data_IF_266772467405
#
_entry.id   IF_266772467405
#
_cell.length_a   1.000
_cell.length_b   1.000
_cell.length_c   1.000
_cell.angle_alpha   90.00
_cell.angle_beta   90.00
_cell.angle_gamma   90.00
#
_symmetry.space_group_name_H-M   'P 1'
#
loop_
_entity.id
_entity.type
_entity.pdbx_description
1 polymer ?
#
# COMPACT_ATOMS: atom_id res chain seq x y z
N UNK A 1 7.55 36.35 63.65
CA UNK A 1 6.22 36.76 63.90
C UNK A 1 5.74 36.30 62.86
N UNK A 2 5.59 34.70 62.96
CA UNK A 2 4.58 34.48 63.28
C UNK A 2 2.85 34.73 63.11
N UNK A 3 2.32 33.67 62.39
CA UNK A 3 0.66 33.19 62.14
C UNK A 3 0.52 34.61 61.18
N UNK A 4 -0.55 34.24 60.49
CA UNK A 4 -1.84 33.12 59.75
C UNK A 4 -2.27 33.03 58.98
N UNK A 5 -3.07 32.29 57.96
CA UNK A 5 -4.48 32.26 57.38
C UNK A 5 -4.56 32.15 55.90
N UNK A 6 -4.33 31.34 54.92
CA UNK A 6 -5.48 30.82 54.01
C UNK A 6 -6.48 31.20 53.88
N UNK A 7 -7.02 31.04 52.79
CA UNK A 7 -6.94 30.14 51.25
C UNK A 7 -8.49 31.34 50.35
N UNK A 8 -8.36 30.82 49.34
CA UNK A 8 -9.47 30.96 48.28
C UNK A 8 -9.16 31.04 46.93
N UNK A 9 -8.67 30.20 46.38
CA UNK A 9 -8.35 30.04 44.66
C UNK A 9 -9.54 28.62 44.37
N UNK A 10 -10.60 28.81 44.01
CA UNK A 10 -11.67 28.56 43.43
C UNK A 10 -11.52 26.67 42.91
N UNK A 11 -12.32 25.88 43.05
CA UNK A 11 -12.24 24.36 43.16
C UNK A 11 -12.80 24.27 41.43
N UNK A 12 -12.49 24.91 40.09
CA UNK A 12 -12.95 24.06 39.10
C UNK A 12 -11.76 23.58 38.16
N UNK A 13 -10.42 23.62 38.49
CA UNK A 13 -9.45 23.03 37.42
C UNK A 13 -9.26 22.22 38.11
N UNK A 14 -9.02 21.56 39.28
CA UNK A 14 -8.89 20.14 40.09
C UNK A 14 -9.73 19.17 39.49
N UNK A 15 -11.22 19.29 38.97
CA UNK A 15 -12.15 18.39 38.32
C UNK A 15 -12.27 18.16 37.13
N UNK A 16 -10.67 18.82 36.12
CA UNK A 16 -11.14 18.47 34.91
C UNK A 16 -9.54 17.59 34.76
N UNK A 17 -8.71 17.62 35.33
CA UNK A 17 -7.57 16.64 35.39
C UNK A 17 -7.70 15.49 36.15
N UNK A 18 -8.94 14.94 36.58
CA UNK A 18 -9.36 13.68 36.89
C UNK A 18 -10.53 12.91 36.32
N UNK A 19 -11.02 13.22 35.41
CA UNK A 19 -12.06 13.34 34.31
C UNK A 19 -11.52 12.45 32.88
N UNK A 20 -10.25 12.45 32.34
CA UNK A 20 -9.58 12.15 31.21
C UNK A 20 -8.61 10.80 31.40
N UNK A 21 -9.32 10.29 32.02
CA UNK A 21 -7.85 8.68 32.26
C UNK A 21 -8.74 7.63 31.97
N UNK A 22 -10.50 7.58 32.00
CA UNK A 22 -11.61 6.72 31.85
C UNK A 22 -12.28 7.03 31.00
N UNK A 23 -12.09 8.15 29.73
CA UNK A 23 -13.15 7.84 29.07
C UNK A 23 -12.17 7.78 27.22
N UNK A 24 -11.64 6.69 27.01
CA UNK A 24 -11.11 6.84 25.62
C UNK A 24 -11.16 5.29 25.10
N UNK A 25 -11.91 4.30 26.40
CA UNK A 25 -11.91 2.67 26.10
C UNK A 25 -13.42 2.44 25.58
N UNK A 26 -14.35 3.31 25.53
CA UNK A 26 -15.89 3.67 25.06
C UNK A 26 -16.32 3.69 24.15
N UNK A 27 -15.95 4.64 22.88
CA UNK A 27 -16.45 5.06 21.79
C UNK A 27 -16.01 4.10 20.44
N UNK A 28 -15.10 3.18 20.98
CA UNK A 28 -15.15 2.79 19.27
C UNK A 28 -15.50 1.04 19.01
N UNK A 29 -17.32 0.87 20.28
CA UNK A 29 -17.63 -0.02 19.84
C UNK A 29 -19.37 -0.16 19.62
N UNK A 30 -19.60 0.75 19.07
CA UNK A 30 -21.17 1.23 18.36
C UNK A 30 -20.91 1.63 16.90
N UNK A 31 -20.47 0.86 15.87
CA UNK A 31 -20.46 1.36 14.81
C UNK A 31 -21.10 -0.27 14.25
N UNK A 32 -21.96 0.05 13.35
CA UNK A 32 -21.98 -1.91 13.15
C UNK A 32 -21.17 -1.89 11.68
N UNK A 33 -20.27 -2.64 11.61
CA UNK A 33 -19.11 -3.02 10.71
C UNK A 33 -20.06 -3.47 9.76
N UNK A 34 -20.97 -3.19 8.69
CA UNK A 34 -21.15 -3.46 7.24
C UNK A 34 -19.70 -3.28 6.57
N UNK A 35 -19.11 -4.08 6.21
CA UNK A 35 -17.68 -4.55 5.16
C UNK A 35 -18.32 -4.76 4.32
N UNK A 36 -19.48 -4.01 3.47
CA UNK A 36 -19.69 -4.14 1.56
C UNK A 36 -18.71 -3.03 1.51
N UNK A 37 -18.48 -3.49 0.00
CA UNK A 37 -16.59 -2.88 -0.74
C UNK A 37 -17.76 -1.59 -1.32
N UNK A 38 -19.12 -1.11 -0.83
CA UNK A 38 -19.25 0.29 -1.22
C UNK A 38 -19.50 1.16 -0.80
N UNK A 39 -18.18 2.12 -0.53
CA UNK A 39 -17.82 3.73 -0.27
C UNK A 39 -16.42 4.01 -0.60
N UNK A 40 -16.63 4.74 -1.32
CA UNK A 40 -15.76 5.65 -2.61
C UNK A 40 -15.05 6.51 -1.15
N UNK A 41 -13.90 6.43 -0.78
CA UNK A 41 -13.74 7.79 0.40
C UNK A 41 -12.36 7.34 0.80
N UNK A 42 -11.61 6.86 -0.22
CA UNK A 42 -9.91 6.38 -0.28
C UNK A 42 -9.18 6.92 -1.38
N UNK A 43 -9.64 8.26 -2.19
CA UNK A 43 -8.60 8.66 -2.80
C UNK A 43 -7.94 9.59 -2.37
N UNK A 44 -6.52 9.24 -1.57
CA UNK A 44 -5.35 9.66 -1.11
C UNK A 44 -4.92 9.86 -2.36
N UNK A 45 -4.86 11.12 -3.34
CA UNK A 45 -3.69 11.30 -4.52
C UNK A 45 -2.52 10.91 -4.32
N UNK A 46 -1.89 10.08 -4.34
CA UNK A 46 -0.68 9.57 -5.52
C UNK A 46 -0.81 10.21 -6.53
N UNK A 47 -0.18 11.29 -7.08
CA UNK A 47 0.06 11.72 -8.34
C UNK A 47 0.14 10.66 -9.37
N UNK A 48 -0.63 9.88 -9.83
CA UNK A 48 -0.40 8.56 -11.20
C UNK A 48 -0.61 9.45 -12.19
N UNK A 49 0.58 9.68 -13.03
CA UNK A 49 0.57 10.03 -14.43
C UNK A 49 -0.75 9.21 -15.34
N UNK A 50 -2.07 9.84 -15.57
CA UNK A 50 -2.76 8.86 -16.33
C UNK A 50 -2.16 9.26 -18.12
N UNK A 51 -1.96 8.19 -18.44
CA UNK A 51 -0.95 7.71 -19.64
C UNK A 51 -2.51 7.35 -20.51
N UNK A 52 -2.29 8.98 -21.38
CA UNK A 52 -3.21 8.30 -22.48
C UNK A 52 -2.61 8.22 -23.53
N UNK A 53 -2.89 6.76 -23.99
CA UNK A 53 -1.76 6.08 -24.99
C UNK A 53 -2.23 6.10 -26.28
N UNK A 54 -2.57 7.08 -27.55
CA UNK A 54 -2.56 6.69 -28.63
C UNK A 54 -1.13 6.74 -29.12
N UNK A 55 -1.22 5.65 -30.14
CA UNK A 55 -0.11 5.42 -31.19
C UNK A 55 1.68 4.56 -30.66
N UNK A 56 1.94 3.88 -31.00
CA UNK A 56 3.25 3.06 -30.57
C UNK A 56 4.43 4.25 -30.58
N UNK A 57 4.82 5.50 -31.20
CA UNK A 57 5.83 6.51 -30.82
C UNK A 57 5.30 7.31 -29.55
N UNK A 58 4.20 7.12 -28.87
CA UNK A 58 3.76 7.76 -27.64
C UNK A 58 4.55 6.82 -26.37
N UNK A 59 4.56 5.43 -26.29
CA UNK A 59 4.79 5.05 -25.17
C UNK A 59 6.60 5.09 -25.19
N UNK A 60 7.34 5.57 -25.99
CA UNK A 60 8.88 5.44 -25.92
C UNK A 60 8.88 6.69 -25.01
N UNK A 61 7.79 7.76 -25.24
CA UNK A 61 8.34 9.31 -25.06
C UNK A 61 7.65 9.51 -24.05
N UNK A 62 6.71 8.63 -23.42
CA UNK A 62 5.94 9.19 -21.82
C UNK A 62 6.97 8.96 -20.86
N UNK A 63 7.68 7.97 -21.03
CA UNK A 63 8.49 7.57 -19.98
C UNK A 63 9.62 8.82 -19.84
N UNK A 64 9.79 9.50 -20.92
CA UNK A 64 10.77 10.32 -21.23
C UNK A 64 10.64 11.76 -20.53
N UNK A 65 9.72 12.15 -20.89
CA UNK A 65 8.37 13.38 -20.76
C UNK A 65 8.66 13.10 -19.38
N UNK A 66 7.86 11.93 -18.33
CA UNK A 66 7.21 11.75 -17.34
C UNK A 66 8.91 11.61 -16.52
N UNK A 67 10.03 11.35 -16.73
CA UNK A 67 11.28 11.40 -16.09
C UNK A 67 11.80 13.16 -16.04
N UNK A 68 11.66 13.43 -17.15
CA UNK A 68 11.89 15.22 -16.72
C UNK A 68 10.99 15.86 -16.10
N UNK A 69 9.79 15.68 -15.96
CA UNK A 69 8.69 16.38 -14.91
C UNK A 69 8.88 15.71 -13.78
N UNK A 70 8.94 14.64 -13.46
CA UNK A 70 9.21 13.89 -11.85
C UNK A 70 10.62 14.60 -11.39
N UNK A 71 11.81 14.61 -12.31
CA UNK A 71 13.27 15.47 -11.63
C UNK A 71 13.13 16.89 -11.16
N UNK A 72 12.20 17.28 -12.37
CA UNK A 72 11.74 19.11 -12.25
C UNK A 72 10.74 18.98 -10.79
N UNK A 73 9.81 18.24 -10.65
CA UNK A 73 9.31 18.57 -9.85
C UNK A 73 9.91 18.36 -8.45
N UNK A 74 11.22 17.26 -8.60
CA UNK A 74 12.03 17.05 -7.01
C UNK A 74 11.97 18.06 -6.50
N UNK A 75 13.48 18.78 -8.08
CA UNK A 75 13.94 19.42 -7.50
C UNK A 75 13.12 20.70 -7.66
N UNK A 76 11.82 21.00 -7.36
CA UNK A 76 10.95 22.23 -6.68
C UNK A 76 10.84 21.86 -5.88
N UNK A 77 10.26 20.80 -5.08
CA UNK A 77 9.89 20.25 -3.53
C UNK A 77 11.25 20.43 -2.87
N UNK A 78 12.47 19.95 -3.55
CA UNK A 78 13.98 20.52 -3.17
C UNK A 78 13.73 21.94 -2.46
N UNK A 79 13.55 22.70 -3.68
CA UNK A 79 14.16 24.25 -3.29
C UNK A 79 12.72 24.77 -2.36
N UNK A 80 11.90 23.97 -2.31
CA UNK A 80 10.46 24.36 -1.11
C UNK A 80 10.66 24.10 0.28
N UNK A 81 11.49 22.92 0.11
CA UNK A 81 12.29 22.34 1.62
C UNK A 81 12.96 23.11 2.37
N UNK A 82 14.12 23.68 1.58
CA UNK A 82 14.91 24.65 1.90
C UNK A 82 14.05 26.15 2.23
N UNK A 83 13.43 26.40 1.49
CA UNK A 83 12.53 27.62 2.48
C UNK A 83 11.86 27.32 3.53
N UNK A 84 11.08 26.39 3.50
CA UNK A 84 10.55 26.14 4.88
C UNK A 84 11.10 25.93 6.03
N UNK A 85 12.55 25.30 5.83
CA UNK A 85 13.55 24.99 7.02
C UNK A 85 14.02 26.57 6.69
N UNK A 86 14.23 27.30 6.45
CA UNK A 86 15.17 28.68 6.52
C UNK A 86 13.77 29.89 7.07
N UNK A 87 12.08 29.65 6.58
CA UNK A 87 11.46 30.25 7.35
C UNK A 87 10.97 29.76 8.74
N UNK A 88 11.59 28.38 9.69
CA UNK A 88 11.50 28.00 10.42
C UNK A 88 12.41 28.36 11.41
N UNK A 89 13.33 28.72 11.01
CA UNK A 89 14.64 29.33 11.72
C UNK A 89 14.07 31.25 12.22
N UNK A 90 13.53 31.54 11.02
CA UNK A 90 12.78 33.15 11.37
C UNK A 90 11.94 33.19 12.26
N UNK A 91 11.04 32.17 11.90
CA UNK A 91 9.67 32.21 13.10
C UNK A 91 10.11 31.41 14.21
N UNK A 92 11.28 31.04 14.82
CA UNK A 92 11.89 30.50 16.07
C UNK A 92 12.47 31.46 16.58
N UNK A 93 13.24 32.52 15.81
CA UNK A 93 13.97 33.62 16.31
C UNK A 93 15.67 33.59 16.09
N UNK A 94 15.89 32.61 14.70
CA UNK A 94 17.18 31.91 14.91
C UNK A 94 18.19 32.62 13.75
N UNK A 95 17.58 33.65 13.01
CA UNK A 95 18.40 34.24 12.05
C UNK A 95 18.63 35.69 12.83
N UNK A 96 19.61 36.39 12.22
CA UNK A 96 20.03 37.84 12.82
C UNK A 96 19.37 38.45 13.31
N UNK A 97 19.08 39.22 14.74
CA UNK A 97 18.37 40.31 15.03
C UNK A 97 18.12 41.49 13.71
N UNK A 98 17.02 42.16 13.29
CA UNK A 98 16.91 43.32 12.20
C UNK A 98 17.14 42.77 10.67
N UNK A 99 17.31 41.63 10.75
CA UNK A 99 17.12 41.03 9.72
C UNK A 99 15.92 41.22 8.24
N UNK A 100 15.86 41.50 7.63
CA UNK A 100 14.33 40.99 6.37
C UNK A 100 14.23 40.35 6.31
N UNK A 101 13.30 39.45 6.14
CA UNK A 101 12.57 37.79 6.27
C UNK A 101 13.17 37.36 4.64
N UNK A 102 13.13 39.06 3.39
CA UNK A 102 13.78 38.39 2.34
C UNK A 102 15.71 38.22 2.11
N UNK A 103 15.97 38.74 3.52
CA UNK A 103 17.48 38.71 3.71
C UNK A 103 18.04 36.98 3.24
N UNK A 104 17.04 35.63 4.01
CA UNK A 104 17.66 34.60 4.23
C UNK A 104 15.94 33.52 3.11
N UNK A 105 14.98 34.03 2.95
CA UNK A 105 13.74 33.84 2.45
C UNK A 105 13.65 34.20 0.91
N UNK A 106 13.62 33.30 0.13
CA UNK A 106 13.08 33.83 -1.57
C UNK A 106 11.32 32.99 -1.58
N UNK A 107 10.72 34.17 -2.14
CA UNK A 107 9.19 33.43 -1.92
C UNK A 107 8.95 32.53 -3.23
N UNK A 108 9.88 32.90 -3.87
CA UNK A 108 9.82 31.94 -5.47
C UNK A 108 11.52 31.35 -6.42
N UNK A 109 11.59 30.19 -5.38
CA UNK A 109 12.92 29.94 -5.29
C UNK A 109 13.03 29.06 -6.60
N UNK A 110 14.17 29.08 -7.42
CA UNK A 110 14.19 28.18 -8.98
C UNK A 110 14.59 26.84 -8.10
N UNK A 111 14.39 25.92 -9.36
CA UNK A 111 14.83 24.32 -9.19
C UNK A 111 16.35 24.32 -8.60
N UNK A 112 16.59 23.39 -7.44
CA UNK A 112 17.36 23.20 -6.77
C UNK A 112 17.69 21.72 -6.73
N UNK A 113 19.11 21.60 -7.26
CA UNK A 113 19.56 19.94 -7.11
C UNK A 113 20.26 19.65 -5.82
N UNK A 114 20.04 18.18 -5.77
CA UNK A 114 20.93 17.37 -5.00
C UNK A 114 22.49 17.58 -5.06
N UNK A 115 23.06 18.48 -3.93
CA UNK A 115 24.74 18.72 -4.26
C UNK A 115 24.78 20.28 -4.30
N UNK A 116 23.33 21.23 -4.39
CA UNK A 116 23.43 22.51 -4.73
C UNK A 116 22.67 23.13 -3.24
N UNK A 117 22.07 22.76 -2.27
CA UNK A 117 21.83 23.28 -0.82
C UNK A 117 22.60 24.34 -0.32
N UNK A 118 22.36 24.77 0.62
CA UNK A 118 23.84 25.82 1.13
C UNK A 118 24.29 24.80 2.04
N UNK A 119 23.92 24.29 3.16
CA UNK A 119 24.31 23.22 3.37
C UNK A 119 25.25 22.19 2.61
N UNK A 120 25.10 21.65 1.66
CA UNK A 120 25.87 20.72 0.77
C UNK A 120 26.93 21.39 0.12
N UNK A 121 26.69 22.63 -0.10
CA UNK A 121 28.10 23.76 -0.94
C UNK A 121 29.10 24.04 0.58
N UNK A 122 28.65 24.13 1.75
CA UNK A 122 29.28 24.18 2.71
C UNK A 122 30.20 22.97 2.88
N UNK A 123 29.29 21.89 3.15
CA UNK A 123 29.68 20.93 3.10
C UNK A 123 30.64 20.43 2.14
N UNK A 124 30.57 20.56 0.91
CA UNK A 124 31.48 20.53 -0.12
C UNK A 124 32.65 21.11 -0.19
N UNK A 125 32.77 22.65 0.49
CA UNK A 125 34.03 23.42 0.62
C UNK A 125 34.80 23.28 1.35
N UNK A 126 33.87 22.28 3.05
CA UNK A 126 34.77 21.51 3.73
C UNK A 126 35.67 20.26 4.00
N UNK A 127 34.98 19.93 2.90
CA UNK A 127 35.73 18.21 1.90
C UNK A 127 36.80 18.85 0.99
N UNK A 128 36.56 20.11 0.46
CA UNK A 128 37.73 20.30 -0.21
C UNK A 128 38.96 20.79 0.33
N UNK A 129 38.79 21.37 1.37
CA UNK A 129 39.46 22.23 2.19
C UNK A 129 40.07 20.82 3.18
N UNK A 130 40.09 19.63 3.11
CA UNK A 130 40.46 18.19 3.69
C UNK A 130 39.76 18.79 5.34
N UNK A 131 39.01 19.50 5.80
CA UNK A 131 38.34 19.53 7.24
C UNK A 131 37.48 18.68 7.54
N UNK A 132 36.61 18.05 6.52
CA UNK A 132 35.67 16.79 6.33
C UNK A 132 35.98 15.76 5.31
N UNK A 133 35.38 15.10 6.19
CA UNK A 133 35.20 13.59 5.60
C UNK A 133 33.49 12.71 5.47
N UNK A 134 33.31 12.83 4.12
CA UNK A 134 31.36 12.03 4.52
C UNK A 134 31.22 11.11 3.14
N UNK A 135 30.33 10.44 3.41
CA UNK A 135 29.66 9.77 2.14
C UNK A 135 28.41 10.41 1.61
N UNK A 136 28.06 11.38 2.54
CA UNK A 136 27.08 12.43 1.52
C UNK A 136 26.65 12.27 -0.04
N UNK A 137 27.45 12.80 -0.35
CA UNK A 137 27.02 12.63 -2.07
C UNK A 137 27.19 11.48 -2.75
N UNK A 138 28.16 10.49 -2.44
CA UNK A 138 28.25 9.22 -2.50
C UNK A 138 26.97 8.28 -2.82
N UNK A 139 26.19 8.63 -1.73
CA UNK A 139 25.26 7.70 -1.14
C UNK A 139 24.31 8.56 -1.63
N UNK A 140 23.96 9.80 -1.90
CA UNK A 140 22.62 10.00 -2.83
C UNK A 140 22.72 10.59 -4.28
N UNK A 141 24.17 9.76 -4.69
CA UNK A 141 24.47 10.08 -6.07
C UNK A 141 24.29 11.89 -6.58
N UNK A 142 24.60 12.57 -5.63
CA UNK A 142 24.76 14.16 -5.87
C UNK A 142 25.84 14.34 -5.92
N UNK A 143 26.35 15.33 -6.39
CA UNK A 143 27.97 15.90 -7.34
C UNK A 143 28.25 17.31 -5.94
N UNK A 144 28.88 16.82 -5.81
CA UNK A 144 29.65 18.08 -4.73
C UNK A 144 29.70 19.31 -5.71
N UNK A 145 28.83 20.41 -5.29
CA UNK A 145 29.36 21.51 -5.70
C UNK A 145 29.69 22.71 -4.40
N UNK A 146 31.09 23.49 -4.64
CA UNK A 146 31.51 24.13 -3.85
C UNK A 146 31.30 25.74 -4.76
N UNK A 147 30.49 26.06 -5.14
CA UNK A 147 30.25 27.63 -5.75
C UNK A 147 28.49 27.65 -5.90
N UNK A 148 28.14 28.15 -5.32
CA UNK A 148 26.76 29.17 -5.70
C UNK A 148 26.60 28.71 -7.52
N UNK A 149 25.27 27.88 -7.98
CA UNK A 149 25.37 28.24 -9.14
C UNK A 149 25.08 29.28 -10.24
N UNK A 150 25.75 29.82 -10.88
CA UNK A 150 25.68 30.74 -12.10
C UNK A 150 24.01 31.13 -12.81
N UNK A 151 23.43 29.75 -12.95
CA UNK A 151 22.74 29.60 -13.72
C UNK A 151 21.32 30.28 -12.95
N UNK A 152 21.32 30.28 -11.11
CA UNK A 152 20.24 31.03 -10.42
C UNK A 152 19.85 32.18 -10.34
N UNK A 153 18.76 32.90 -10.79
CA UNK A 153 18.71 34.62 -10.62
C UNK A 153 19.80 35.20 -9.77
N UNK A 154 19.93 36.15 -10.07
CA UNK A 154 20.65 36.91 -9.07
C UNK A 154 20.18 37.41 -7.41
N UNK A 155 19.19 37.34 -7.21
CA UNK A 155 18.39 37.64 -5.79
C UNK A 155 18.49 36.21 -5.35
N UNK A 156 18.13 34.95 -5.65
CA UNK A 156 18.26 34.16 -5.05
C UNK A 156 19.59 33.33 -4.92
N UNK A 157 20.83 33.78 -5.94
CA UNK A 157 22.04 33.45 -5.76
C UNK A 157 22.59 34.50 -4.45
N UNK A 158 21.82 35.61 -4.02
CA UNK A 158 22.18 36.42 -2.91
C UNK A 158 21.88 35.75 -1.65
N UNK A 159 20.31 34.96 -1.75
CA UNK A 159 19.97 34.49 -0.23
C UNK A 159 20.58 33.67 -0.42
N UNK A 160 21.34 32.72 -1.25
CA UNK A 160 21.93 31.73 -0.87
C UNK A 160 23.33 31.65 -0.25
N UNK A 161 24.23 32.74 -0.90
CA UNK A 161 25.14 33.19 -0.40
C UNK A 161 25.16 33.89 1.32
N UNK A 162 24.08 34.50 1.71
CA UNK A 162 23.56 34.99 3.07
C UNK A 162 23.92 33.89 3.66
N UNK A 163 23.18 32.54 3.23
CA UNK A 163 22.57 31.39 4.00
C UNK A 163 23.91 31.01 4.49
N UNK A 164 24.73 30.62 3.46
CA UNK A 164 25.73 29.96 3.40
C UNK A 164 27.12 30.77 4.35
N UNK A 165 26.84 32.11 4.45
CA UNK A 165 27.99 32.43 5.46
C UNK A 165 27.09 32.67 6.54
N UNK A 166 26.34 32.56 7.19
CA UNK A 166 25.03 32.29 8.41
C UNK A 166 25.73 30.80 8.68
N UNK A 167 25.47 29.78 8.12
CA UNK A 167 26.00 28.57 8.80
C UNK A 167 27.62 28.68 8.70
N UNK A 168 28.68 29.07 8.22
CA UNK A 168 29.73 29.47 8.66
C UNK A 168 30.23 29.87 9.94
N UNK A 169 29.10 30.71 10.21
CA UNK A 169 29.63 32.02 11.33
C UNK A 169 29.36 31.66 12.28
N UNK A 170 27.47 31.31 12.25
CA UNK A 170 27.24 31.02 13.31
C UNK A 170 27.30 29.72 13.69
N UNK A 171 27.38 29.28 15.32
CA UNK A 171 27.35 27.79 15.55
C UNK A 171 26.22 27.10 15.80
N UNK A 172 24.97 28.03 16.03
CA UNK A 172 23.97 27.05 16.37
C UNK A 172 23.18 27.07 14.52
N UNK A 173 23.11 27.61 13.95
CA UNK A 173 22.70 27.45 12.37
C UNK A 173 23.40 26.59 12.06
N UNK A 174 25.02 26.58 11.74
CA UNK A 174 25.65 25.72 11.23
C UNK A 174 25.87 24.19 12.32
N UNK A 175 24.72 24.16 13.79
CA UNK A 175 25.02 22.77 14.13
C UNK A 175 23.68 22.30 13.30
N UNK A 176 22.23 22.75 13.28
CA UNK A 176 20.59 22.63 12.61
C UNK A 176 20.72 22.05 10.87
N UNK A 177 22.10 22.82 10.44
CA UNK A 177 22.77 22.75 8.84
C UNK A 177 23.42 21.46 8.78
N UNK A 178 23.82 20.58 9.76
CA UNK A 178 24.21 19.52 9.30
C UNK A 178 23.10 18.23 8.50
N UNK A 179 24.39 17.50 7.99
CA UNK A 179 23.31 16.44 7.40
C UNK A 179 22.55 15.37 7.79
N UNK A 180 22.49 15.09 9.01
CA UNK A 180 22.37 14.86 10.07
C UNK A 180 20.00 15.15 10.33
N UNK A 181 20.49 16.55 10.09
CA UNK A 181 19.24 17.09 10.55
C UNK A 181 18.51 17.67 9.17
N UNK A 182 19.40 17.37 8.36
CA UNK A 182 18.63 17.35 6.64
C UNK A 182 17.69 16.69 5.91
N UNK A 183 16.95 16.57 5.14
CA UNK A 183 15.92 15.78 4.49
C UNK A 183 16.91 15.24 3.36
N UNK A 184 17.24 13.97 3.57
CA UNK A 184 17.92 13.36 2.37
C UNK A 184 17.45 13.35 1.14
N UNK A 185 16.42 12.98 0.88
CA UNK A 185 15.34 13.22 -0.29
C UNK A 185 16.16 11.60 -0.72
N UNK A 186 16.23 10.97 -0.36
CA UNK A 186 16.72 9.05 -0.99
C UNK A 186 15.25 8.81 -1.74
N UNK A 187 15.72 8.22 -3.08
CA UNK A 187 14.97 7.57 -3.74
C UNK A 187 15.05 6.23 -4.23
N UNK A 188 14.62 5.40 -4.60
CA UNK A 188 14.67 4.09 -5.65
C UNK A 188 14.90 4.90 -7.36
N UNK A 189 15.56 4.15 -7.98
CA UNK A 189 16.44 4.88 -9.10
C UNK A 189 15.31 4.92 -9.75
N UNK A 190 15.28 5.55 -10.87
CA UNK A 190 14.15 5.77 -11.98
C UNK A 190 14.01 4.78 -13.09
N UNK A 191 14.36 3.74 -13.15
CA UNK A 191 14.29 2.11 -13.73
C UNK A 191 13.83 1.43 -12.31
N UNK A 192 14.03 1.21 -11.36
CA UNK A 192 13.21 0.69 -10.09
C UNK A 192 11.66 1.34 -10.05
N UNK A 193 11.72 2.77 -10.22
CA UNK A 193 10.51 3.46 -10.55
C UNK A 193 9.41 3.36 -11.35
N UNK A 194 10.19 3.21 -12.40
CA UNK A 194 9.28 2.85 -14.07
C UNK A 194 9.00 1.29 -13.53
N UNK A 195 9.63 0.29 -13.74
CA UNK A 195 9.41 -1.42 -13.56
C UNK A 195 8.25 -1.06 -12.36
N UNK A 196 8.30 -0.41 -11.81
CA UNK A 196 7.22 -0.68 -10.71
C UNK A 196 5.74 -0.28 -10.81
N UNK A 197 6.34 0.89 -11.52
CA UNK A 197 4.91 1.67 -12.00
C UNK A 197 4.00 0.87 -13.28
N UNK A 198 5.00 0.22 -14.10
CA UNK A 198 4.45 -0.82 -15.31
C UNK A 198 3.94 -1.48 -14.89
N UNK A 199 4.97 -2.37 -13.67
CA UNK A 199 4.08 -3.71 -13.03
C UNK A 199 2.67 -3.86 -12.23
N UNK A 200 2.78 -2.58 -11.64
CA UNK A 200 1.53 -2.26 -11.35
C UNK A 200 0.48 -2.12 -12.03
N UNK A 201 0.86 -1.17 -13.20
CA UNK A 201 -0.29 -1.17 -14.21
C UNK A 201 -0.98 -2.19 -15.02
N UNK A 202 0.34 -3.16 -15.37
CA UNK A 202 -0.16 -4.43 -15.90
C UNK A 202 -0.96 -5.18 -14.82
N UNK A 203 -0.58 -5.06 -13.51
CA UNK A 203 -1.45 -5.73 -12.08
C UNK A 203 -3.16 -5.46 -12.49
N UNK A 204 -2.85 -4.08 -12.12
CA UNK A 204 -4.34 -3.36 -12.32
C UNK A 204 -4.90 -3.85 -13.60
N UNK A 205 -4.40 -3.70 -14.85
CA UNK A 205 -4.99 -3.89 -15.71
C UNK A 205 -5.64 -5.03 -16.02
N UNK A 206 -5.06 -6.62 -15.52
CA UNK A 206 -5.70 -8.27 -15.13
C UNK A 206 -7.00 -8.06 -14.25
N UNK A 207 -6.69 -7.05 -13.20
CA UNK A 207 -7.91 -6.97 -12.08
C UNK A 207 -9.03 -6.21 -12.71
N UNK A 208 -8.93 -5.64 -13.58
CA UNK A 208 -10.04 -4.65 -14.21
C UNK A 208 -11.24 -5.40 -14.36
N UNK A 209 -12.78 -5.11 -14.63
CA UNK A 209 -13.88 -5.96 -15.12
C UNK A 209 -13.74 -6.62 -16.32
N UNK A 210 -13.14 -6.06 -17.60
CA UNK A 210 -12.62 -6.57 -18.44
C UNK A 210 -12.69 -8.01 -18.51
N UNK A 211 -11.30 -8.55 -17.61
CA UNK A 211 -11.12 -9.93 -17.13
C UNK A 211 -11.97 -10.82 -16.26
N UNK A 212 -12.67 -10.05 -15.54
CA UNK A 212 -13.79 -10.59 -15.04
C UNK A 212 -15.04 -9.39 -14.57
N UNK A 213 -15.71 -10.01 -15.96
CA UNK A 213 -17.24 -9.35 -16.42
C UNK A 213 -17.43 -9.39 -14.50
N UNK A 214 -18.47 -9.14 -13.80
CA UNK A 214 -19.55 -9.07 -13.31
C UNK A 214 -20.89 -8.97 -13.46
N UNK A 215 -21.42 -10.11 -12.94
CA UNK A 215 -22.67 -9.89 -12.53
C UNK A 215 -22.89 -8.82 -11.97
N UNK A 216 -23.51 -7.33 -12.87
CA UNK A 216 -24.17 -6.23 -12.76
C UNK A 216 -25.80 -6.65 -13.05
N UNK A 217 -26.52 -7.01 -12.16
CA UNK A 217 -27.93 -6.84 -12.12
C UNK A 217 -28.79 -7.36 -13.26
N UNK A 218 -28.61 -7.69 -14.66
CA UNK A 218 -28.51 -8.04 -15.78
C UNK A 218 -28.63 -9.24 -15.84
N UNK A 219 -30.04 -10.18 -16.26
CA UNK A 219 -29.89 -11.54 -16.06
C UNK A 219 -29.46 -12.06 -17.91
N UNK A 220 -27.96 -11.97 -17.16
CA UNK A 220 -27.21 -12.70 -18.79
C UNK A 220 -26.09 -13.49 -18.25
N UNK A 221 -25.56 -14.25 -18.98
CA UNK A 221 -24.49 -15.01 -18.69
C UNK A 221 -23.22 -14.86 -17.93
N UNK A 222 -23.08 -13.90 -17.16
CA UNK A 222 -22.06 -13.24 -16.64
C UNK A 222 -22.27 -13.78 -15.46
N UNK A 223 -21.87 -14.98 -15.17
CA UNK A 223 -21.93 -15.78 -13.91
C UNK A 223 -20.13 -15.50 -13.32
N UNK A 224 -20.18 -15.52 -11.90
CA UNK A 224 -18.18 -15.41 -11.32
C UNK A 224 -18.14 -17.00 -12.10
N UNK A 225 -16.38 -16.98 -12.56
CA UNK A 225 -16.28 -18.13 -13.07
C UNK A 225 -14.22 -18.11 -12.65
N UNK A 226 -13.92 -19.57 -12.08
CA UNK A 226 -12.72 -19.53 -11.90
C UNK A 226 -12.38 -19.67 -13.34
N UNK A 227 -10.61 -18.65 -13.31
CA UNK A 227 -9.93 -18.47 -14.62
C UNK A 227 -8.77 -18.99 -14.48
N UNK A 228 -8.14 -19.95 -15.38
CA UNK A 228 -6.93 -20.18 -15.50
C UNK A 228 -5.99 -19.11 -15.84
N UNK A 229 -4.68 -18.74 -15.09
CA UNK A 229 -3.37 -18.16 -15.97
C UNK A 229 -3.73 -17.59 -17.38
N UNK A 230 -3.77 -18.88 -18.09
CA UNK A 230 -3.64 -18.92 -19.59
C UNK A 230 -4.41 -17.82 -20.08
N UNK A 231 -5.68 -18.45 -19.64
CA UNK A 231 -6.76 -17.43 -20.41
C UNK A 231 -6.58 -16.41 -19.84
N UNK A 232 -6.35 -15.93 -18.71
CA UNK A 232 -6.33 -14.62 -18.44
C UNK A 232 -5.25 -13.99 -19.27
N UNK A 233 -4.06 -14.88 -19.78
CA UNK A 233 -3.05 -14.34 -20.74
C UNK A 233 -3.94 -14.05 -21.99
N UNK A 234 -4.27 -15.34 -22.64
CA UNK A 234 -5.15 -15.03 -23.86
C UNK A 234 -5.83 -13.77 -24.32
N UNK A 235 -6.55 -13.47 -23.05
CA UNK A 235 -7.60 -12.00 -23.13
C UNK A 235 -6.54 -11.06 -22.83
N UNK A 236 -5.32 -10.94 -22.19
CA UNK A 236 -4.55 -10.09 -21.63
C UNK A 236 -4.01 -9.46 -23.42
N UNK A 237 -3.76 -10.94 -24.50
CA UNK A 237 -2.97 -10.45 -25.68
C UNK A 237 -3.89 -9.95 -26.76
N UNK A 238 -4.89 -9.93 -26.48
CA UNK A 238 -6.07 -9.33 -27.33
C UNK A 238 -6.26 -7.99 -26.66
N UNK A 239 -5.36 -7.25 -25.81
CA UNK A 239 -5.59 -5.72 -25.05
C UNK A 239 -4.06 -5.42 -25.88
N UNK A 240 -4.50 -4.47 -26.55
CA UNK A 240 -2.97 -3.68 -27.54
C UNK A 240 -2.65 -2.67 -26.13
N UNK A 241 -3.46 -2.13 -25.44
CA UNK A 241 -1.72 -1.19 -24.37
C UNK A 241 -1.48 -2.23 -23.60
N UNK A 242 -1.91 -3.28 -23.12
CA UNK A 242 -1.04 -4.70 -22.00
C UNK A 242 0.17 -4.58 -22.68
N UNK A 243 -0.19 -5.60 -24.17
CA UNK A 243 1.09 -5.95 -25.16
C UNK A 243 2.13 -5.13 -25.36
N UNK A 244 1.68 -3.64 -25.11
CA UNK A 244 2.50 -2.32 -25.60
C UNK A 244 3.54 -2.33 -23.95
N UNK A 245 2.83 -2.53 -22.70
CA UNK A 245 2.94 -1.96 -21.75
C UNK A 245 3.95 -3.71 -21.23
N UNK A 246 3.39 -4.42 -21.47
CA UNK A 246 4.13 -5.88 -21.33
C UNK A 246 5.26 -5.87 -21.88
N UNK A 247 5.56 -5.29 -23.14
CA UNK A 247 6.58 -5.31 -24.01
C UNK A 247 7.85 -4.32 -23.21
N UNK A 248 7.44 -3.06 -22.80
CA UNK A 248 8.41 -2.41 -22.29
C UNK A 248 8.72 -2.57 -20.90
N UNK A 249 7.81 -3.59 -19.80
CA UNK A 249 8.22 -4.14 -18.92
C UNK A 249 9.31 -5.05 -18.84
N UNK A 250 8.79 -5.69 -20.01
CA UNK A 250 9.90 -7.33 -20.74
C UNK A 250 11.21 -6.71 -20.89
N UNK A 251 11.27 -5.45 -21.73
CA UNK A 251 12.24 -4.79 -22.09
C UNK A 251 12.53 -5.27 -23.60
N UNK A 252 12.26 -6.16 -24.37
CA UNK A 252 11.78 -6.47 -25.60
C UNK A 252 10.33 -6.95 -25.79
N UNK A 253 10.50 -6.73 -27.54
CA UNK A 253 9.02 -7.25 -28.16
C UNK A 253 8.40 -8.62 -28.04
N UNK A 254 9.36 -9.29 -28.49
CA UNK A 254 9.20 -10.74 -28.34
C UNK A 254 9.08 -11.91 -27.03
N UNK A 255 8.31 -11.01 -25.79
CA UNK A 255 8.02 -11.30 -24.71
C UNK A 255 6.92 -12.63 -24.72
N UNK A 256 7.34 -13.67 -23.51
CA UNK A 256 6.50 -14.64 -23.34
C UNK A 256 5.23 -14.17 -22.81
N UNK A 257 4.46 -14.27 -23.11
CA UNK A 257 3.01 -13.47 -22.45
C UNK A 257 2.70 -14.31 -21.38
N UNK A 258 2.45 -15.96 -21.59
CA UNK A 258 1.95 -16.83 -20.89
C UNK A 258 2.91 -16.32 -19.68
N UNK A 259 4.04 -16.73 -19.78
CA UNK A 259 5.28 -16.58 -18.68
C UNK A 259 5.09 -15.45 -17.92
N UNK A 260 4.85 -14.26 -18.53
CA UNK A 260 4.85 -12.56 -17.79
C UNK A 260 3.14 -12.89 -17.19
N UNK A 261 2.04 -13.30 -17.63
CA UNK A 261 0.97 -13.23 -16.90
C UNK A 261 0.89 -14.15 -15.69
N UNK A 262 1.67 -15.26 -15.81
CA UNK A 262 1.43 -16.56 -14.70
C UNK A 262 2.61 -15.86 -13.73
N UNK A 263 3.76 -15.24 -13.69
CA UNK A 263 4.76 -14.84 -12.80
C UNK A 263 3.80 -13.38 -12.09
N UNK A 264 2.90 -12.62 -12.83
CA UNK A 264 2.41 -11.48 -12.25
C UNK A 264 1.21 -11.68 -10.97
N UNK A 265 0.73 -13.05 -11.95
CA UNK A 265 -0.41 -13.49 -11.00
C UNK A 265 -0.32 -14.40 -9.86
N UNK A 266 0.74 -15.42 -10.15
CA UNK A 266 1.31 -16.00 -8.50
C UNK A 266 1.91 -14.90 -7.54
N UNK A 267 2.87 -13.88 -8.06
CA UNK A 267 3.09 -13.28 -7.06
C UNK A 267 2.20 -12.18 -6.20
N UNK A 268 1.37 -12.13 -6.90
CA UNK A 268 0.05 -11.36 -6.16
C UNK A 268 -1.58 -12.36 -5.69
N UNK A 269 -1.32 -13.77 -5.70
CA UNK A 269 -2.31 -14.43 -5.73
C UNK A 269 -1.80 -15.28 -4.04
N UNK A 270 -2.90 -15.66 -3.22
CA UNK A 270 -2.52 -16.38 -2.35
C UNK A 270 -3.54 -18.03 -1.95
N UNK A 271 -3.22 -18.68 -1.99
CA UNK A 271 -3.83 -19.87 -1.66
C UNK A 271 -5.55 -19.88 -1.02
N UNK A 272 -6.14 -20.15 -1.57
CA UNK A 272 -7.77 -20.60 -1.04
C UNK A 272 -7.33 -21.45 0.49
N UNK A 273 -6.71 -22.31 0.56
CA UNK A 273 -6.86 -23.25 1.72
C UNK A 273 -5.71 -23.13 2.58
N UNK A 274 -6.16 -23.04 4.02
CA UNK A 274 -4.65 -22.05 4.79
C UNK A 274 -4.09 -23.36 5.05
N UNK A 275 -4.58 -24.65 5.05
CA UNK A 275 -3.41 -25.82 5.00
C UNK A 275 -2.27 -25.59 3.90
N UNK A 276 -2.58 -25.00 3.31
CA UNK A 276 -1.89 -24.30 1.42
C UNK A 276 -0.80 -23.30 1.86
N UNK A 277 -1.17 -22.62 2.70
CA UNK A 277 -0.78 -20.86 3.23
C UNK A 277 0.28 -21.35 4.41
N UNK A 278 -0.07 -21.94 5.49
CA UNK A 278 0.19 -21.78 6.63
C UNK A 278 1.39 -22.89 7.03
N UNK A 279 2.56 -22.73 7.78
CA UNK A 279 3.12 -23.18 8.11
C UNK A 279 2.51 -24.16 9.68
N UNK A 280 2.51 -25.07 10.46
CA UNK A 280 2.23 -25.49 11.27
C UNK A 280 2.08 -24.18 12.83
N UNK A 281 2.84 -23.68 13.01
CA UNK A 281 2.01 -22.34 13.80
C UNK A 281 1.17 -21.19 13.25
N UNK A 282 0.94 -20.85 12.14
CA UNK A 282 -0.06 -20.38 11.39
C UNK A 282 -0.91 -20.95 11.61
N UNK A 283 -1.42 -22.39 11.43
CA UNK A 283 -2.14 -23.35 11.00
C UNK A 283 -3.01 -23.13 13.29
N UNK A 284 -2.31 -22.87 13.97
CA UNK A 284 -2.44 -23.44 15.54
C UNK A 284 -2.69 -21.55 15.81
N UNK A 285 -2.44 -20.52 15.14
CA UNK A 285 -3.25 -19.07 15.44
C UNK A 285 -4.12 -18.93 14.63
N UNK A 286 -4.26 -19.62 13.20
CA UNK A 286 -5.60 -19.77 12.28
C UNK A 286 -6.81 -20.14 13.27
N UNK A 287 -7.16 -21.37 13.90
CA UNK A 287 -7.77 -22.41 15.16
C UNK A 287 -7.87 -21.36 16.09
N UNK A 288 -6.84 -20.45 16.93
CA UNK A 288 -7.12 -19.78 17.80
C UNK A 288 -8.11 -18.38 17.68
N UNK A 289 -7.69 -17.80 16.26
CA UNK A 289 -8.29 -16.66 15.39
C UNK A 289 -9.99 -16.77 15.67
N UNK A 290 -10.12 -18.18 14.93
CA UNK A 290 -11.41 -18.73 14.72
C UNK A 290 -11.93 -18.73 16.13
N UNK A 291 -11.75 -19.74 17.00
CA UNK A 291 -12.40 -19.23 18.22
C UNK A 291 -12.51 -17.91 18.69
N UNK A 292 -12.06 -17.12 18.49
CA UNK A 292 -11.90 -16.01 18.91
C UNK A 292 -12.91 -15.19 18.78
N UNK A 293 -13.22 -15.49 16.76
CA UNK A 293 -14.25 -14.87 16.11
C UNK A 293 -15.51 -15.37 16.62
N UNK A 294 -15.61 -17.03 16.73
CA UNK A 294 -17.07 -17.34 16.95
C UNK A 294 -17.12 -17.17 18.24
N UNK A 295 -16.43 -16.89 19.22
CA UNK A 295 -16.71 -16.22 20.47
C UNK A 295 -17.41 -14.49 20.44
N UNK A 296 -16.92 -13.54 19.37
CA UNK A 296 -17.17 -12.71 18.84
C UNK A 296 -18.50 -12.21 18.46
N UNK A 297 -19.26 -13.56 17.49
CA UNK A 297 -20.60 -13.80 16.93
C UNK A 297 -21.60 -13.89 17.75
N UNK A 298 -20.78 -14.56 18.59
CA UNK A 298 -22.17 -15.19 19.65
C UNK A 298 -22.42 -13.68 20.52
N UNK A 299 -21.64 -12.89 21.08
CA UNK A 299 -21.24 -11.41 21.67
C UNK A 299 -22.27 -10.76 20.74
N UNK A 300 -22.12 -10.54 19.87
CA UNK A 300 -22.48 -9.80 18.88
C UNK A 300 -23.85 -10.74 18.56
N UNK A 301 -24.42 -11.71 18.65
CA UNK A 301 -25.71 -11.80 19.09
C UNK A 301 -26.64 -11.98 19.84
N UNK A 302 -25.85 -11.23 20.78
CA UNK A 302 -26.54 -10.91 21.66
C UNK A 302 -26.51 -11.98 23.32
N UNK A 303 -25.36 -12.53 22.71
CA UNK A 303 -25.67 -14.12 23.55
C UNK A 303 -24.38 -13.12 25.15
N UNK A 304 -24.61 -13.44 26.62
CA UNK A 304 -23.50 -12.65 27.53
C UNK A 304 -22.17 -14.23 27.67
N UNK A 305 -21.65 -13.85 26.56
CA UNK A 305 -20.40 -14.01 26.60
C UNK A 305 -19.25 -14.67 27.69
N UNK A 306 -19.23 -13.08 28.18
CA UNK A 306 -18.42 -12.23 29.22
C UNK A 306 -19.00 -13.54 30.49
N UNK A 307 -20.08 -13.44 30.60
CA UNK A 307 -20.01 -14.57 31.84
C UNK A 307 -19.57 -15.78 31.76
N UNK A 308 -19.27 -15.99 30.62
CA UNK A 308 -18.84 -18.00 30.22
C UNK A 308 -17.61 -18.14 30.16
N UNK A 309 -16.81 -17.08 29.22
CA UNK A 309 -15.32 -17.26 29.06
C UNK A 309 -14.77 -16.04 29.80
N UNK A 310 -15.64 -14.99 30.41
CA UNK A 310 -14.64 -13.64 30.77
C UNK A 310 -14.56 -13.10 29.61
N UNK A 311 -13.13 -12.00 29.72
CA UNK A 311 -12.99 -11.14 28.03
C UNK A 311 -12.30 -11.98 27.23
N UNK A 312 -13.19 -12.33 26.05
CA UNK A 312 -12.88 -12.78 25.31
C UNK A 312 -11.42 -12.40 24.67
N UNK A 313 -10.36 -13.24 24.60
CA UNK A 313 -8.82 -13.45 24.25
C UNK A 313 -8.62 -12.44 22.75
N UNK A 314 -7.34 -11.77 22.39
CA UNK A 314 -7.03 -11.23 21.61
C UNK A 314 -6.16 -12.34 20.70
N UNK A 315 -6.34 -12.80 19.54
CA UNK A 315 -5.67 -13.59 18.75
C UNK A 315 -3.93 -13.02 19.07
N UNK A 316 -3.25 -14.23 18.57
CA UNK A 316 -2.14 -13.69 18.60
C UNK A 316 -1.30 -13.01 17.34
N UNK A 317 -0.53 -12.42 17.24
CA UNK A 317 -0.20 -11.49 15.72
C UNK A 317 0.89 -13.09 15.07
N UNK A 318 0.77 -12.98 13.57
CA UNK A 318 1.48 -13.52 12.71
C UNK A 318 2.77 -13.06 12.77
N UNK A 319 3.44 -13.76 11.92
CA UNK A 319 4.98 -13.58 11.78
C UNK A 319 5.59 -14.42 10.65
N UNK A 320 6.14 -14.18 9.92
CA UNK A 320 6.59 -14.55 8.23
C UNK A 320 6.82 -15.96 8.61
N UNK A 321 7.39 -16.47 9.37
CA UNK A 321 7.46 -17.90 10.03
C UNK A 321 6.45 -18.58 9.97
N UNK A 322 4.83 -18.29 10.11
CA UNK A 322 3.95 -19.14 10.22
C UNK A 322 3.12 -19.33 9.07
N UNK A 323 4.06 -18.47 7.35
CA UNK A 323 3.47 -18.60 6.28
C UNK A 323 4.58 -19.84 5.43
N UNK A 324 3.81 -20.53 4.51
CA UNK A 324 5.05 -21.28 4.32
C UNK A 324 6.34 -19.80 2.61
N UNK A 325 5.21 -19.29 2.79
CA UNK A 325 6.50 -18.19 1.49
C UNK A 325 6.39 -17.07 1.53
N UNK A 326 7.00 -16.39 1.76
CA UNK A 326 7.29 -14.93 1.88
C UNK A 326 5.90 -13.71 1.48
N UNK A 327 5.97 -14.01 0.27
CA UNK A 327 5.08 -13.23 -0.54
C UNK A 327 3.51 -13.39 0.15
N UNK A 328 3.05 -14.50 0.49
CA UNK A 328 1.62 -14.64 1.09
C UNK A 328 2.17 -13.87 2.70
N UNK A 329 3.24 -13.84 3.30
CA UNK A 329 3.33 -12.99 4.61
C UNK A 329 3.16 -11.40 3.92
N UNK A 330 4.02 -10.84 2.84
CA UNK A 330 3.93 -10.03 2.55
C UNK A 330 2.69 -9.45 2.50
N UNK A 331 1.59 -10.45 1.64
CA UNK A 331 -0.04 -10.20 1.15
C UNK A 331 -0.77 -9.78 2.36
N UNK A 332 -0.43 -10.82 3.19
CA UNK A 332 -1.48 -11.24 4.53
C UNK A 332 -0.81 -10.24 5.90
N UNK A 333 0.56 -9.85 6.36
CA UNK A 333 0.76 -9.51 7.24
C UNK A 333 0.20 -9.56 8.51
N UNK A 334 0.94 -9.04 9.47
CA UNK A 334 0.86 -9.62 11.38
C UNK A 334 -0.71 -9.75 11.59
N UNK A 335 -1.97 -9.28 11.19
CA UNK A 335 -2.69 -9.51 10.98
C UNK A 335 -3.67 -10.57 10.21
N UNK A 336 -3.38 -11.02 9.28
CA UNK A 336 -3.41 -12.10 7.83
C UNK A 336 -4.70 -11.22 7.24
N UNK A 337 -4.83 -9.93 6.82
CA UNK A 337 -5.64 -9.19 6.52
C UNK A 337 -5.37 -9.61 4.84
N UNK A 338 -6.60 -10.38 4.11
CA UNK A 338 -6.72 -10.16 3.05
C UNK A 338 -5.76 -9.09 1.81
N UNK A 339 -5.10 -8.97 1.30
CA UNK A 339 -4.42 -7.99 0.39
C UNK A 339 -3.65 -8.69 -0.81
N UNK A 340 -4.43 -9.67 -1.56
CA UNK A 340 -4.43 -10.41 -2.82
C UNK A 340 -4.84 -10.19 -3.37
N UNK A 341 -4.87 -9.56 -4.93
CA UNK A 341 -5.45 -9.62 -6.12
C UNK A 341 -6.30 -10.83 -6.73
N UNK A 342 -5.62 -12.05 -6.41
CA UNK A 342 -6.29 -13.38 -6.89
C UNK A 342 -6.06 -14.50 -5.58
N UNK A 343 -7.25 -15.28 -5.84
CA UNK A 343 -7.00 -15.96 -5.05
C UNK A 343 -6.73 -17.20 -5.61
N UNK A 344 -5.66 -18.14 -5.48
CA UNK A 344 -5.20 -19.62 -6.29
C UNK A 344 -5.72 -20.80 -5.72
N UNK A 345 -6.07 -21.43 -6.53
CA UNK A 345 -5.98 -22.88 -6.37
C UNK A 345 -5.20 -24.20 -7.11
N UNK A 346 -3.99 -24.11 -6.20
CA UNK A 346 -3.18 -25.13 -6.57
C UNK A 346 -3.53 -26.55 -6.68
N UNK A 347 -3.29 -27.34 -7.51
CA UNK A 347 -3.48 -28.78 -7.86
C UNK A 347 -5.32 -28.58 -8.17
N UNK A 348 -5.70 -27.64 -8.67
CA UNK A 348 -7.09 -27.47 -9.30
C UNK A 348 -7.03 -27.34 -11.30
N UNK A 349 -5.56 -27.51 -11.77
CA UNK A 349 -5.02 -27.18 -12.71
C UNK A 349 -6.03 -28.18 -13.80
N UNK A 350 -6.44 -28.17 -15.17
CA UNK A 350 -7.34 -28.79 -15.87
C UNK A 350 -6.16 -29.68 -16.23
N UNK A 351 -6.40 -31.01 -16.82
CA UNK A 351 -5.26 -31.67 -18.05
C UNK A 351 -4.77 -31.29 -19.13
N UNK A 352 -5.87 -30.57 -19.73
CA UNK A 352 -5.27 -29.86 -21.03
C UNK A 352 -4.53 -28.40 -20.48
N UNK A 353 -4.69 -28.10 -19.53
CA UNK A 353 -4.10 -26.72 -19.31
C UNK A 353 -3.59 -26.90 -17.78
N UNK A 354 -2.44 -26.76 -17.75
CA UNK A 354 -1.16 -27.05 -16.32
C UNK A 354 -1.43 -25.40 -15.51
N UNK A 355 -1.40 -24.53 -16.03
CA UNK A 355 -1.91 -22.97 -15.66
C UNK A 355 -2.27 -22.55 -14.25
N UNK A 356 -2.54 -22.02 -13.49
CA UNK A 356 -2.36 -21.78 -11.94
C UNK A 356 -3.97 -21.48 -12.55
N UNK A 357 -5.18 -22.36 -11.37
CA UNK A 357 -6.29 -21.86 -11.39
C UNK A 357 -6.44 -20.93 -10.15
N UNK A 358 -7.27 -19.41 -10.96
CA UNK A 358 -7.04 -18.12 -9.81
C UNK A 358 -9.24 -17.74 -10.00
N UNK A 359 -9.38 -17.30 -8.76
CA UNK A 359 -10.22 -16.52 -8.70
C UNK A 359 -9.77 -14.86 -8.76
N UNK A 360 -10.62 -14.07 -8.94
CA UNK A 360 -10.51 -12.25 -8.26
C UNK A 360 -10.87 -12.36 -7.34
N UNK A 361 -10.09 -12.12 -6.08
CA UNK A 361 -10.45 -11.49 -4.75
C UNK A 361 -10.95 -10.55 -4.42
N UNK A 362 -11.53 -9.56 -5.28
CA UNK A 362 -12.45 -8.52 -5.47
C UNK A 362 -14.16 -9.09 -5.09
N UNK A 363 -14.13 -10.54 -5.37
CA UNK A 363 -15.33 -11.11 -4.80
C UNK A 363 -16.16 -11.46 -3.75
N UNK A 364 -16.91 -11.15 -3.60
CA UNK A 364 -17.87 -11.32 -1.92
C UNK A 364 -17.72 -12.78 -2.06
N UNK A 365 -18.56 -13.09 -0.99
CA UNK A 365 -18.40 -15.04 -0.64
C UNK A 365 -19.25 -15.79 -1.01
N UNK A 366 -20.06 -15.28 -1.23
CA UNK A 366 -21.40 -15.42 -2.16
C UNK A 366 -21.18 -16.10 -3.69
N UNK A 367 -20.55 -14.90 -4.24
CA UNK A 367 -19.74 -15.10 -5.71
C UNK A 367 -18.49 -16.27 -6.03
N UNK A 368 -17.18 -15.81 -4.56
CA UNK A 368 -16.44 -17.13 -4.53
C UNK A 368 -17.11 -18.46 -4.65
N UNK A 369 -18.12 -18.65 -3.67
CA UNK A 369 -19.09 -20.00 -3.41
C UNK A 369 -19.57 -20.58 -4.87
N UNK A 370 -20.20 -19.84 -5.23
CA UNK A 370 -20.96 -19.76 -6.75
C UNK A 370 -19.98 -20.43 -7.60
N UNK A 371 -18.36 -19.48 -7.99
CA UNK A 371 -18.13 -19.94 -9.30
C UNK A 371 -17.00 -21.34 -8.82
N UNK A 372 -16.52 -21.28 -7.73
CA UNK A 372 -15.94 -22.25 -6.86
C UNK A 372 -16.85 -23.92 -7.07
N UNK A 373 -18.35 -23.87 -6.82
CA UNK A 373 -19.02 -24.44 -6.83
C UNK A 373 -19.56 -25.30 -8.69
N UNK A 374 -19.55 -24.19 -9.54
CA UNK A 374 -19.58 -23.73 -10.72
C UNK A 374 -18.70 -24.98 -11.21
N UNK A 375 -16.92 -24.50 -10.84
CA UNK A 375 -15.97 -25.43 -11.78
C UNK A 375 -15.78 -26.92 -10.81
N UNK A 376 -16.48 -27.13 -9.77
CA UNK A 376 -16.35 -28.28 -8.80
C UNK A 376 -17.62 -29.53 -9.84
N UNK A 377 -18.57 -28.53 -10.03
CA UNK A 377 -19.59 -29.81 -11.02
C UNK A 377 -19.12 -29.99 -12.43
N UNK A 378 -18.08 -28.84 -13.21
CA UNK A 378 -17.76 -28.88 -13.86
C UNK A 378 -16.27 -30.34 -14.24
N UNK A 379 -15.71 -30.33 -12.80
CA UNK A 379 -14.82 -30.98 -13.37
C UNK A 379 -15.15 -32.53 -12.82
N UNK A 380 -16.19 -32.62 -11.89
CA UNK A 380 -17.21 -33.96 -11.96
C UNK A 380 -17.62 -34.51 -12.87
N UNK A 381 -18.29 -33.55 -13.92
CA UNK A 381 -19.15 -34.22 -14.70
C UNK A 381 -18.90 -34.01 -16.06
N UNK A 382 -18.10 -33.10 -16.20
CA UNK A 382 -17.32 -33.11 -17.83
C UNK A 382 -15.74 -33.56 -17.87
N UNK A 383 -15.15 -33.36 -16.60
CA UNK A 383 -13.58 -33.70 -16.96
C UNK A 383 -13.44 -35.22 -15.83
N UNK A 384 -14.64 -35.27 -15.41
CA UNK A 384 -14.02 -37.19 -14.48
C UNK A 384 -13.41 -36.94 -13.61
N UNK A 385 -13.22 -35.99 -12.64
CA UNK A 385 -12.12 -35.73 -11.43
C UNK A 385 -12.42 -37.33 -10.78
N UNK A 386 -11.49 -37.65 -10.30
CA UNK A 386 -11.86 -38.51 -9.04
C UNK A 386 -12.59 -37.66 -8.00
N UNK A 387 -12.39 -38.48 -6.73
CA UNK A 387 -13.21 -38.00 -5.43
C UNK A 387 -11.80 -37.38 -5.14
N UNK A 388 -10.50 -37.96 -4.93
CA UNK A 388 -9.54 -37.15 -4.13
C UNK A 388 -8.95 -35.73 -4.58
N UNK A 389 -9.27 -35.71 -5.88
CA UNK A 389 -8.86 -34.40 -6.77
C UNK A 389 -9.91 -33.60 -6.69
N UNK A 390 -10.62 -33.87 -6.76
CA UNK A 390 -12.50 -33.41 -5.99
C UNK A 390 -12.40 -32.10 -4.92
N UNK A 391 -11.86 -32.94 -3.99
CA UNK A 391 -11.57 -33.03 -2.00
C UNK A 391 -11.28 -31.41 -1.77
N UNK A 392 -10.33 -31.04 -2.55
CA UNK A 392 -9.97 -29.56 -2.07
C UNK A 392 -10.54 -28.39 -2.61
N UNK A 393 -12.08 -28.24 -3.65
CA UNK A 393 -12.36 -27.72 -4.30
C UNK A 393 -13.83 -27.69 -3.17
N UNK A 394 -14.54 -29.15 -2.56
CA UNK A 394 -15.10 -29.39 -1.53
C UNK A 394 -14.84 -28.50 0.01
N UNK A 395 -13.23 -29.11 0.18
CA UNK A 395 -12.71 -28.12 1.55
C UNK A 395 -13.06 -26.51 1.21
N UNK A 396 -12.38 -25.94 0.13
CA UNK A 396 -12.53 -24.99 -0.23
C UNK A 396 -14.28 -23.98 -0.27
N UNK A 397 -15.02 -24.85 -0.49
CA UNK A 397 -16.35 -24.44 -0.27
C UNK A 397 -17.19 -24.31 1.42
N UNK A 398 -16.16 -25.57 2.11
CA UNK A 398 -16.48 -25.32 3.40
C UNK A 398 -16.19 -24.31 4.42
N UNK A 399 -14.92 -24.03 3.83
CA UNK A 399 -14.42 -22.78 4.43
C UNK A 399 -14.78 -21.37 4.38
N UNK A 400 -15.82 -21.33 3.06
CA UNK A 400 -16.91 -20.02 2.72
C UNK A 400 -18.05 -20.45 3.53
N UNK A 401 -18.78 -21.30 3.98
CA UNK A 401 -19.67 -21.93 4.32
C UNK A 401 -20.32 -20.32 5.93
N UNK A 402 -19.00 -20.67 6.74
CA UNK A 402 -19.44 -19.80 7.84
C UNK A 402 -19.34 -18.02 7.56
N UNK A 403 -18.93 -17.66 6.63
CA UNK A 403 -19.16 -16.02 6.29
C UNK A 403 -20.38 -16.29 5.09
N UNK A 404 -20.79 -17.31 4.55
CA UNK A 404 -22.22 -17.19 3.86
C UNK A 404 -23.28 -17.26 4.78
N UNK A 405 -23.38 -18.12 5.68
CA UNK A 405 -24.11 -17.96 6.85
C UNK A 405 -24.34 -16.45 7.36
N UNK A 406 -23.12 -16.04 7.52
CA UNK A 406 -22.80 -14.84 8.49
C UNK A 406 -23.69 -13.78 7.41
N UNK A 407 -23.06 -13.34 6.45
CA UNK A 407 -23.46 -12.12 5.50
C UNK A 407 -24.31 -12.47 4.25
N UNK A 408 -24.86 -13.94 4.08
CA UNK A 408 -25.50 -14.23 2.83
C UNK A 408 -26.73 -15.03 2.77
N UNK A 409 -27.02 -15.29 4.06
CA UNK A 409 -27.88 -16.25 4.28
C UNK A 409 -29.70 -15.80 3.96
N UNK A 410 -29.86 -14.28 3.97
CA UNK A 410 -31.22 -13.98 3.41
C UNK A 410 -31.51 -14.92 2.34
N UNK A 411 -33.19 -14.99 2.30
CA UNK A 411 -33.75 -16.16 1.25
C UNK A 411 -33.26 -15.22 -0.12
N UNK A 412 -32.65 -15.37 -0.66
CA UNK A 412 -32.28 -15.12 -2.11
C UNK A 412 -33.17 -15.32 -2.94
N UNK A 413 -33.63 -14.62 -3.82
CA UNK A 413 -34.66 -14.51 -5.02
C UNK A 413 -35.02 -15.54 -5.70
N UNK A 414 -33.48 -15.55 -6.28
CA UNK A 414 -33.48 -16.01 -7.64
C UNK A 414 -33.00 -17.58 -7.78
N UNK A 415 -32.72 -18.24 -6.17
CA UNK A 415 -32.59 -19.56 -6.11
C UNK A 415 -33.60 -19.90 -4.95
N UNK A 416 -34.45 -19.38 -4.44
CA UNK A 416 -35.67 -19.50 -3.37
C UNK A 416 -34.73 -20.59 -2.53
N UNK A 417 -33.47 -20.45 -1.71
CA UNK A 417 -32.58 -20.45 -1.32
C UNK A 417 -32.51 -19.62 0.02
N UNK A 418 -31.53 -20.07 1.24
CA UNK A 418 -30.56 -19.18 2.16
C UNK A 418 -29.15 -20.29 1.40
N UNK A 419 -28.54 -18.89 0.68
CA UNK A 419 -27.25 -19.62 0.36
C UNK A 419 -26.38 -20.13 1.19
N UNK A 420 -26.50 -19.80 2.65
CA UNK A 420 -25.28 -20.56 3.51
C UNK A 420 -25.77 -21.91 3.80
N UNK A 421 -27.22 -21.80 3.85
CA UNK A 421 -28.06 -22.89 4.11
C UNK A 421 -27.72 -24.04 2.89
N UNK A 422 -27.91 -23.65 1.74
CA UNK A 422 -28.00 -24.37 0.52
C UNK A 422 -26.58 -25.02 0.28
N UNK A 423 -25.50 -24.68 0.55
CA UNK A 423 -24.13 -24.70 0.54
C UNK A 423 -23.11 -25.70 1.65
N UNK A 424 -23.75 -25.82 2.99
CA UNK A 424 -23.72 -26.75 4.00
C UNK A 424 -24.29 -27.86 3.69
#
# INVERSE_FOLDING_TARGET
MALADCPLANPLIMRIARAKKNRVTKAFMKVPCRFSREDPMVRQAAFVPRFDCRLTRVARLVPRTARRRAESLRRQMIATQEELDWRCYRLYGLLPAGGDAAAYEHPAPPEVALGERAFEIVLARRMAGGSETTTWFERHGSTPTTDVPARWPDDYRQVVQRRIELIESDRNIGLIERPEYKRRWNTPSWESQEQAALRDWLLARLESSRFWPRADDSAGDDAPQLMSASRLADAAGRDAEFMQLGALYAGHADFDLNQLVAKLVASESVPFLPVLRYADSGLRKCAQSEDTWALQRREDAGEDVAHSVGKIPVPPKYQGKDFLNADWWRLRGGLDVPKERWISYPGCERGADGSLVIAWAGWDHLQQATALATYFSDMKEREGWSHERLQPLLTGLLELVPWLKQWHNDMNPDFGARMGDYYE
#
